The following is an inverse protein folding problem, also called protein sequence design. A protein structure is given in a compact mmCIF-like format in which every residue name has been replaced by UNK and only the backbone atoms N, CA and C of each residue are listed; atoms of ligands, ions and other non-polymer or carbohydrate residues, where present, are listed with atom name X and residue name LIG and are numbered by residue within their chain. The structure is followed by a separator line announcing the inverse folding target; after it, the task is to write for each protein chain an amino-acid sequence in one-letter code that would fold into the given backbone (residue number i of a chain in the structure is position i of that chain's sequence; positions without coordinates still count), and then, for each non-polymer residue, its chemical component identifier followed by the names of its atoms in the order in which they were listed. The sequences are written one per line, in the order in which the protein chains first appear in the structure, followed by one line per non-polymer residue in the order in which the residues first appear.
data_IF_090586774096
#
_entry.id   IF_090586774096
#
_cell.length_a   1.000
_cell.length_b   1.000
_cell.length_c   1.000
_cell.angle_alpha   90.00
_cell.angle_beta   90.00
_cell.angle_gamma   90.00
#
_symmetry.space_group_name_H-M   'P 1'
#
loop_
_entity.id
_entity.type
_entity.pdbx_description
1 polymer ?
#
# COMPACT_ATOMS: atom_id res chain seq x y z
N UNK A 1 23.36 -0.92 5.87
CA UNK A 1 22.30 -0.55 5.01
C UNK A 1 21.69 0.74 4.07
N UNK A 2 21.69 1.35 3.10
CA UNK A 2 21.09 2.19 2.50
C UNK A 2 20.21 2.97 3.11
N UNK A 3 20.13 4.10 3.16
CA UNK A 3 18.86 4.73 3.86
C UNK A 3 17.61 4.37 3.09
N UNK A 4 17.70 4.74 1.83
CA UNK A 4 16.24 4.08 1.10
C UNK A 4 15.92 3.30 1.50
N UNK A 5 16.85 2.13 1.30
CA UNK A 5 15.88 0.58 2.33
C UNK A 5 15.86 0.66 3.68
N UNK A 6 16.34 1.39 4.60
CA UNK A 6 16.06 1.37 6.00
C UNK A 6 15.04 2.17 5.94
N UNK A 7 14.18 3.01 4.56
CA UNK A 7 13.17 4.04 5.06
C UNK A 7 12.00 3.33 4.68
N UNK A 8 12.10 2.37 3.74
CA UNK A 8 11.61 1.47 2.92
C UNK A 8 11.30 0.18 3.77
N UNK A 9 11.67 0.00 4.74
CA UNK A 9 11.42 -1.33 5.61
C UNK A 9 10.50 -0.58 6.52
N UNK A 10 11.40 0.12 7.42
CA UNK A 10 10.26 1.36 8.06
C UNK A 10 9.06 1.38 7.67
N UNK A 11 8.64 2.33 6.48
CA UNK A 11 7.15 2.40 5.88
C UNK A 11 6.47 1.65 6.37
N UNK A 12 7.08 0.13 5.46
CA UNK A 12 6.09 -1.11 5.48
C UNK A 12 5.94 -1.56 6.65
N UNK A 13 6.67 -1.46 7.66
CA UNK A 13 6.86 -1.95 8.62
C UNK A 13 5.62 -1.29 9.56
N UNK A 14 5.50 -0.09 9.59
CA UNK A 14 4.79 0.92 10.31
C UNK A 14 3.06 0.78 9.08
N UNK A 15 3.47 0.78 8.02
CA UNK A 15 2.17 0.43 7.08
C UNK A 15 1.82 -0.81 7.65
N UNK A 16 2.35 -1.79 7.62
CA UNK A 16 1.22 -3.07 8.49
C UNK A 16 1.13 -3.26 9.54
N UNK A 17 2.03 -2.83 10.19
CA UNK A 17 1.00 -2.36 11.69
C UNK A 17 0.00 -1.43 11.48
N UNK A 18 0.02 -0.38 11.24
CA UNK A 18 -1.57 0.15 10.80
C UNK A 18 -2.98 -0.63 9.83
N UNK A 19 -2.02 -1.60 9.08
CA UNK A 19 -3.31 -2.85 8.47
C UNK A 19 -3.74 -4.03 9.40
N UNK A 20 -3.13 -4.39 10.51
CA UNK A 20 -3.43 -5.20 11.33
C UNK A 20 -4.53 -4.15 12.49
N UNK A 21 -3.84 -3.12 12.76
CA UNK A 21 -4.73 -2.25 13.79
C UNK A 21 -6.21 -1.74 12.84
N UNK A 22 -6.54 -1.46 11.46
CA UNK A 22 -7.14 -1.12 10.69
C UNK A 22 -8.04 -2.32 10.45
N UNK A 23 -7.52 -3.58 10.04
CA UNK A 23 -8.28 -4.98 9.83
C UNK A 23 -9.17 -5.51 11.54
N UNK A 24 -8.36 -5.63 12.14
CA UNK A 24 -8.59 -5.65 13.62
C UNK A 24 -10.02 -4.77 14.29
N UNK A 25 -9.94 -3.24 13.81
CA UNK A 25 -10.73 -2.22 14.64
C UNK A 25 -12.08 -2.68 13.40
N UNK A 26 -11.49 -2.63 12.40
CA UNK A 26 -12.78 -2.72 11.67
C UNK A 26 -13.64 -4.24 11.21
N UNK A 27 -13.05 -5.14 11.84
CA UNK A 27 -13.86 -6.40 12.21
C UNK A 27 -14.37 -6.04 13.37
N UNK A 28 -14.38 -5.22 14.82
CA UNK A 28 -15.01 -5.01 15.83
C UNK A 28 -15.72 -3.81 15.98
N UNK A 29 -15.32 -2.75 15.33
CA UNK A 29 -15.43 -1.41 15.87
C UNK A 29 -16.69 -1.00 14.63
N UNK A 30 -16.10 -1.28 13.65
CA UNK A 30 -17.38 -0.79 12.26
C UNK A 30 -18.03 -1.77 11.64
N UNK A 31 -17.66 -2.89 12.36
CA UNK A 31 -19.45 -3.65 12.02
C UNK A 31 -20.61 -3.31 12.27
N UNK A 32 -20.46 -2.69 13.46
CA UNK A 32 -21.88 -2.34 13.75
C UNK A 32 -21.87 -0.78 13.20
N UNK A 33 -21.70 0.00 12.87
CA UNK A 33 -21.56 1.58 12.13
C UNK A 33 -21.71 1.29 10.60
N UNK A 34 -20.82 0.60 10.17
CA UNK A 34 -21.19 0.46 8.66
C UNK A 34 -21.57 -0.18 8.33
N UNK A 35 -22.92 0.22 7.11
CA UNK A 35 -23.53 -0.85 6.28
C UNK A 35 -22.90 -1.89 5.48
N UNK A 36 -23.12 -2.96 5.26
CA UNK A 36 -22.31 -4.06 4.12
C UNK A 36 -21.68 -3.72 2.81
N UNK A 37 -21.87 -2.85 2.30
CA UNK A 37 -21.29 -1.92 0.95
C UNK A 37 -19.98 -1.51 1.81
N UNK A 38 -19.96 -0.18 2.69
CA UNK A 38 -18.64 0.76 3.22
C UNK A 38 -18.43 -0.56 3.95
N UNK A 39 -18.86 -1.59 4.40
CA UNK A 39 -17.68 -2.68 5.28
C UNK A 39 -17.04 -3.21 4.53
N UNK A 40 -17.35 -3.58 3.38
CA UNK A 40 -16.80 -4.72 2.00
C UNK A 40 -15.75 -3.83 1.42
N UNK A 41 -16.05 -2.21 1.60
CA UNK A 41 -14.72 -1.25 0.82
C UNK A 41 -13.99 -0.87 1.86
N UNK A 42 -13.98 -1.05 3.39
CA UNK A 42 -12.95 -1.20 4.31
C UNK A 42 -12.46 -2.32 3.81
N UNK A 43 -13.14 -3.50 3.95
CA UNK A 43 -12.32 -4.54 3.98
C UNK A 43 -11.14 -4.56 2.74
N UNK A 44 -11.43 -4.13 1.90
CA UNK A 44 -11.21 -3.94 0.41
C UNK A 44 -9.73 -3.40 0.77
N UNK A 45 -9.96 -1.71 1.35
CA UNK A 45 -8.86 -1.31 1.68
C UNK A 45 -7.77 -1.15 2.29
N UNK A 46 -8.31 -2.51 3.79
CA UNK A 46 -7.47 -3.17 4.39
C UNK A 46 -6.62 -4.03 3.43
N UNK A 47 -6.97 -5.31 2.75
CA UNK A 47 -6.50 -5.80 2.48
C UNK A 47 -5.66 -5.90 1.38
N UNK A 48 -6.22 -4.33 0.30
CA UNK A 48 -4.54 -4.02 -0.93
C UNK A 48 -3.60 -3.35 -0.09
N UNK A 49 -3.76 -2.32 1.01
CA UNK A 49 -2.83 -1.90 2.06
C UNK A 49 -1.87 -2.93 2.46
N UNK A 50 -2.06 -4.28 3.26
CA UNK A 50 -1.54 -5.00 3.92
C UNK A 50 -0.33 -5.60 2.50
N UNK A 51 -0.72 -6.33 1.48
CA UNK A 51 -0.29 -6.31 0.64
C UNK A 51 0.72 -5.81 0.19
N UNK A 52 0.86 -4.64 -0.04
CA UNK A 52 1.82 -3.37 -0.30
C UNK A 52 2.36 -3.01 0.50
N UNK A 53 2.07 -2.87 1.70
CA UNK A 53 2.98 -3.20 2.61
C UNK A 53 4.14 -3.86 3.09
N UNK A 54 3.62 -5.10 2.51
CA UNK A 54 4.60 -6.18 2.53
C UNK A 54 5.49 -6.41 1.26
N UNK A 55 4.51 -5.66 0.11
CA UNK A 55 5.62 -5.13 -1.12
C UNK A 55 6.62 -4.26 -0.65
N UNK A 56 6.70 -3.42 -0.23
CA UNK A 56 7.33 -2.20 -0.06
C UNK A 56 8.60 -2.55 0.82
N UNK A 57 8.39 -3.00 1.64
CA UNK A 57 9.30 -4.02 2.65
C UNK A 57 10.12 -4.98 1.48
N UNK A 58 9.70 -5.70 1.05
CA UNK A 58 10.45 -6.57 -0.20
C UNK A 58 11.11 -5.67 -0.88
N UNK A 59 10.92 -4.69 -1.66
CA UNK A 59 11.56 -3.76 -2.31
C UNK A 59 12.51 -2.76 -1.36
N UNK A 60 12.29 -2.34 -0.29
CA UNK A 60 13.44 -2.41 0.77
C UNK A 60 14.35 -3.49 0.91
N UNK A 61 14.17 -4.47 1.05
CA UNK A 61 15.37 -5.83 1.12
C UNK A 61 15.88 -5.98 0.37
N UNK A 62 15.55 -5.94 -1.17
CA UNK A 62 16.33 -5.75 -2.11
C UNK A 62 17.29 -5.20 -2.84
N UNK A 63 17.25 -3.67 -1.98
CA UNK A 63 17.87 -2.19 -2.11
C UNK A 63 18.92 -2.73 -1.12
N UNK A 64 18.63 -3.25 -0.05
CA UNK A 64 19.77 -3.66 1.00
C UNK A 64 20.61 -4.59 0.49
N UNK A 65 20.13 -5.47 -0.22
CA UNK A 65 20.67 -6.61 -0.77
C UNK A 65 21.71 -6.05 -2.33
N UNK A 66 21.61 -4.60 -2.90
CA UNK A 66 22.38 -3.98 -3.69
C UNK A 66 22.20 -4.44 -5.36
N UNK A 67 20.97 -4.92 -5.12
CA UNK A 67 21.15 -6.02 -6.99
C UNK A 67 20.82 -4.45 -7.62
N UNK A 68 21.28 -4.92 -9.10
CA UNK A 68 21.34 -4.05 -10.44
C UNK A 68 19.99 -3.43 -10.56
N UNK A 69 19.53 -2.27 -10.62
CA UNK A 69 18.10 -1.37 -11.09
C UNK A 69 17.91 -0.96 -9.85
N UNK A 70 18.82 -0.23 -8.85
CA UNK A 70 18.17 0.42 -7.57
C UNK A 70 17.48 1.22 -8.05
N UNK A 71 17.56 1.89 -8.91
CA UNK A 71 16.57 3.52 -9.59
C UNK A 71 15.08 2.88 -9.63
N UNK A 72 15.05 1.66 -10.41
CA UNK A 72 13.55 0.86 -10.57
C UNK A 72 13.10 0.56 -9.70
N UNK A 73 14.18 0.15 -8.36
CA UNK A 73 13.62 -0.08 -7.02
C UNK A 73 13.39 0.87 -6.34
N UNK A 74 13.58 2.13 -6.36
CA UNK A 74 13.86 3.47 -5.52
C UNK A 74 12.16 3.59 -6.17
N UNK A 75 12.01 3.89 -7.07
CA UNK A 75 10.52 4.46 -7.63
C UNK A 75 9.59 3.42 -7.99
N UNK A 76 9.57 1.94 -7.64
CA UNK A 76 9.00 1.29 -7.40
C UNK A 76 8.69 0.92 -5.98
N UNK A 77 9.38 1.39 -4.93
CA UNK A 77 9.14 1.85 -3.52
C UNK A 77 8.06 3.14 -3.28
N UNK A 78 8.33 3.55 -4.18
CA UNK A 78 7.43 5.43 -3.87
C UNK A 78 6.17 5.10 -4.55
N UNK A 79 6.14 4.66 -5.70
CA UNK A 79 4.75 4.33 -6.24
C UNK A 79 3.68 3.38 -5.50
N UNK A 80 4.50 2.06 -4.52
CA UNK A 80 3.84 1.75 -3.60
C UNK A 80 3.36 2.21 -2.32
N UNK A 81 4.07 3.57 -1.66
CA UNK A 81 3.41 4.25 -0.71
C UNK A 81 2.21 5.09 -1.43
N UNK A 82 2.57 5.90 -2.47
CA UNK A 82 1.64 6.14 -3.27
C UNK A 82 0.23 5.76 -3.46
N UNK A 83 0.43 4.47 -3.74
CA UNK A 83 -0.94 3.97 -3.82
C UNK A 83 -1.41 3.35 -2.56
N UNK A 84 -0.62 2.75 -1.19
CA UNK A 84 -0.63 2.95 -0.01
C UNK A 84 -2.21 4.09 0.10
N UNK A 85 -1.29 5.28 0.00
CA UNK A 85 -1.96 6.85 0.26
C UNK A 85 -3.18 6.90 -0.79
N UNK A 86 -2.92 6.53 -1.91
CA UNK A 86 -4.02 7.03 -3.04
C UNK A 86 -5.47 5.91 -2.63
N UNK A 87 -5.22 4.18 -3.08
CA UNK A 87 -6.26 3.14 -3.09
C UNK A 87 -6.25 3.00 -1.79
N UNK A 88 -5.80 3.01 -0.79
CA UNK A 88 -6.15 2.90 0.16
C UNK A 88 -6.80 3.47 1.24
N UNK A 89 -6.34 4.88 1.24
CA UNK A 89 -6.63 6.03 2.22
C UNK A 89 -8.05 6.41 1.53
N UNK A 90 -8.22 6.49 0.63
CA UNK A 90 -9.57 6.84 -0.42
C UNK A 90 -10.61 6.09 0.19
N UNK A 91 -10.40 4.98 0.12
CA UNK A 91 -11.33 3.87 0.63
C UNK A 91 -11.25 3.67 2.00
N UNK A 92 -10.50 3.88 2.79
CA UNK A 92 -10.76 4.49 4.34
C UNK A 92 -11.57 5.70 4.61
N UNK A 93 -11.22 6.77 3.68
CA UNK A 93 -12.37 7.65 4.09
C UNK A 93 -13.28 7.69 2.86
N UNK A 94 -13.59 7.06 2.24
CA UNK A 94 -14.81 6.77 1.70
C UNK A 94 -15.50 6.18 2.93
N UNK A 95 -15.73 5.02 3.05
CA UNK A 95 -16.39 4.25 3.94
C UNK A 95 -16.36 5.24 5.22
N UNK A 96 -15.58 5.78 6.05
CA UNK A 96 -16.21 6.85 7.13
C UNK A 96 -17.07 7.89 6.98
N UNK A 97 -16.69 8.59 5.57
CA UNK A 97 -17.56 9.90 5.41
C UNK A 97 -18.87 9.41 4.75
N UNK A 98 -18.71 8.77 4.03
CA UNK A 98 -20.02 8.15 2.47
C UNK A 98 -19.68 8.97 1.50
N UNK A 99 -18.44 9.71 1.31
CA UNK A 99 -18.42 10.30 0.23
C UNK A 99 -17.87 9.85 -0.80
N UNK A 100 -18.94 9.40 -1.62
CA UNK A 100 -18.77 8.34 -3.08
C UNK A 100 -17.26 9.05 -4.00
N UNK A 101 -17.38 10.74 -4.08
CA UNK A 101 -16.61 10.80 -5.15
C UNK A 101 -14.90 10.91 -4.62
N UNK A 102 -14.76 10.46 -3.45
CA UNK A 102 -13.36 9.98 -3.19
C UNK A 102 -12.93 8.27 -3.79
N UNK A 103 -14.49 7.75 -4.60
CA UNK A 103 -13.88 6.57 -4.85
C UNK A 103 -13.36 7.10 -6.78
N UNK A 104 -13.34 8.45 -7.18
CA UNK A 104 -12.63 9.11 -7.96
C UNK A 104 -11.04 8.49 -7.83
N UNK A 105 -10.28 8.75 -6.57
CA UNK A 105 -9.24 8.77 -6.60
C UNK A 105 -8.39 7.51 -6.52
N UNK A 106 -9.48 6.25 -5.80
CA UNK A 106 -8.97 4.78 -5.77
C UNK A 106 -8.10 4.63 -6.93
N UNK A 107 -8.80 4.64 -8.59
CA UNK A 107 -7.62 4.26 -9.88
C UNK A 107 -6.50 4.60 -9.96
N UNK A 108 -6.14 5.73 -9.56
CA UNK A 108 -5.12 6.52 -9.13
C UNK A 108 -3.86 5.79 -8.72
N UNK A 109 -4.49 5.25 -7.48
CA UNK A 109 -3.30 4.63 -6.45
C UNK A 109 -3.39 3.35 -7.08
N UNK A 110 -4.34 2.67 -7.62
CA UNK A 110 -4.23 1.44 -8.45
C UNK A 110 -3.29 1.13 -9.97
N UNK A 111 -3.16 2.27 -10.66
CA UNK A 111 -2.35 2.79 -11.53
C UNK A 111 -0.65 2.46 -10.68
N UNK A 112 -0.60 3.33 -9.65
CA UNK A 112 0.13 3.54 -9.24
C UNK A 112 0.93 2.14 -8.65
N UNK A 113 0.16 1.28 -8.15
CA UNK A 113 0.32 0.03 -7.36
C UNK A 113 1.15 -1.02 -8.94
N UNK A 114 0.16 -0.59 -9.82
CA UNK A 114 0.33 -1.49 -11.13
C UNK A 114 2.06 -1.09 -12.08
N UNK A 115 2.00 0.50 -11.80
CA UNK A 115 3.41 0.87 -12.36
C UNK A 115 4.72 0.38 -11.03
N UNK A 116 4.57 0.39 -9.81
CA UNK A 116 5.33 -0.80 -9.24
C UNK A 116 5.62 -1.72 -9.25
N UNK A 117 4.70 -2.90 -9.57
CA UNK A 117 4.89 -4.06 -9.56
C UNK A 117 5.88 -4.82 -10.78
N UNK A 118 5.67 -3.49 -11.84
CA UNK A 118 6.27 -3.75 -13.20
C UNK A 118 7.51 -2.60 -13.20
N UNK A 119 7.50 -2.08 -12.49
CA UNK A 119 9.54 -1.28 -12.34
C UNK A 119 10.25 -2.48 -11.30
N UNK A 120 9.50 -3.65 -10.26
CA UNK A 120 10.14 -4.54 -9.58
C UNK A 120 10.60 -5.17 -10.27
N UNK A 121 9.43 -5.93 -11.39
CA UNK A 121 9.82 -6.73 -12.61
C UNK A 121 11.07 -6.68 -13.29
N UNK A 122 11.48 -5.46 -13.87
CA UNK A 122 12.19 -4.96 -14.44
C UNK A 122 13.62 -4.59 -14.50
N UNK A 123 13.22 -4.31 -12.82
CA UNK A 123 14.79 -4.47 -11.92
C UNK A 123 15.22 -5.30 -11.70
N UNK A 124 14.66 -6.71 -11.63
CA UNK A 124 14.83 -8.30 -11.40
C UNK A 124 15.43 -8.65 -12.65
N UNK A 125 14.90 -8.09 -13.65
CA UNK A 125 15.82 -8.41 -15.26
C UNK A 125 16.68 -8.06 -15.50
N UNK A 126 17.01 -6.85 -15.05
CA UNK A 126 18.44 -6.23 -15.32
C UNK A 126 19.56 -6.71 -14.26
N UNK A 127 19.01 -7.62 -13.10
CA UNK A 127 20.17 -8.69 -12.48
C UNK A 127 20.61 -9.47 -12.35
#
# INVERSE_FOLDING_TARGET
MPATAKLFILLGALAGAAGVVFGAFGAHALKARLGSDMLAVWQTAVQYHFWHALGLIAIGILIALALPGSVLLRWAGWLMVAGILLFSGSLYALALSGVRSLGAVTPFGGVAWIAAWVLLAAAVLKS
#
